data_IF_247915008345
#
_entry.id   IF_247915008345
#
_cell.length_a   1.000
_cell.length_b   1.000
_cell.length_c   1.000
_cell.angle_alpha   90.00
_cell.angle_beta   90.00
_cell.angle_gamma   90.00
#
_symmetry.space_group_name_H-M   'P 1'
#
loop_
_entity.id
_entity.type
_entity.pdbx_description
1 polymer ?
#
# COMPACT_ATOMS: atom_id res chain seq x y z
N UNK A 1 11.39 4.84 8.36
CA UNK A 1 12.66 4.88 7.21
C UNK A 1 13.34 4.06 7.81
N UNK A 2 14.07 2.93 6.85
CA UNK A 2 14.66 2.08 7.01
C UNK A 2 14.89 1.19 7.91
N UNK A 3 15.05 1.47 9.09
CA UNK A 3 15.39 0.53 10.53
C UNK A 3 13.77 -0.60 10.49
N UNK A 4 12.66 0.03 10.09
CA UNK A 4 11.77 -0.88 10.02
C UNK A 4 11.22 -2.25 9.03
N UNK A 5 12.17 -1.67 7.90
CA UNK A 5 12.22 -2.52 6.62
C UNK A 5 13.16 -3.74 6.83
N UNK A 6 14.38 -3.37 7.34
CA UNK A 6 15.30 -4.36 7.80
C UNK A 6 14.77 -4.82 9.17
N UNK A 7 13.87 -4.76 10.11
CA UNK A 7 13.19 -5.88 11.11
C UNK A 7 11.97 -6.62 10.43
N UNK A 8 11.26 -6.23 9.59
CA UNK A 8 10.74 -6.69 8.45
C UNK A 8 11.36 -7.94 7.64
N UNK A 9 12.27 -7.70 7.11
CA UNK A 9 12.94 -8.31 6.35
C UNK A 9 13.03 -9.84 7.18
N UNK A 10 13.87 -9.60 8.35
CA UNK A 10 13.97 -10.79 9.30
C UNK A 10 13.42 -11.64 9.47
N UNK A 11 11.82 -10.85 9.85
CA UNK A 11 10.52 -11.78 9.17
C UNK A 11 9.98 -12.13 8.07
N UNK A 12 10.68 -11.91 7.10
CA UNK A 12 10.46 -12.31 5.41
C UNK A 12 9.03 -11.95 5.01
N UNK A 13 8.73 -10.57 5.23
CA UNK A 13 7.39 -10.23 5.28
C UNK A 13 7.46 -9.77 3.25
N UNK A 14 6.85 -10.52 3.00
CA UNK A 14 6.89 -10.19 1.59
C UNK A 14 6.61 -9.01 0.72
N UNK A 15 5.25 -8.23 1.19
CA UNK A 15 5.29 -6.55 0.89
C UNK A 15 4.65 -6.14 2.49
N UNK A 16 5.28 -4.57 2.42
CA UNK A 16 4.90 -4.19 3.30
C UNK A 16 4.89 -2.24 3.03
N UNK A 17 3.49 -2.06 3.23
CA UNK A 17 2.70 -0.64 3.18
C UNK A 17 3.49 0.42 4.22
N UNK A 18 3.67 1.25 4.19
CA UNK A 18 3.80 3.11 5.04
C UNK A 18 2.35 3.91 4.67
N UNK A 19 2.10 4.36 5.61
CA UNK A 19 1.50 5.47 5.39
C UNK A 19 2.07 6.46 6.26
N UNK A 20 2.75 7.60 5.31
CA UNK A 20 3.64 8.90 5.43
C UNK A 20 2.74 9.71 4.67
N UNK A 21 2.80 10.81 4.97
CA UNK A 21 2.47 11.86 4.64
C UNK A 21 1.26 12.16 3.76
N UNK A 22 0.41 11.68 4.09
CA UNK A 22 -0.91 11.26 3.02
C UNK A 22 -0.64 10.12 1.79
N UNK A 23 -0.34 9.74 1.71
CA UNK A 23 0.66 8.68 0.91
C UNK A 23 0.72 7.54 1.31
N UNK A 24 0.84 6.33 0.19
CA UNK A 24 1.01 4.81 0.50
C UNK A 24 2.43 4.56 0.18
N UNK A 25 3.39 3.92 0.38
CA UNK A 25 4.67 3.99 -0.11
C UNK A 25 4.40 2.15 -0.06
N UNK A 26 4.69 1.75 -0.99
CA UNK A 26 5.16 -0.21 -0.85
C UNK A 26 6.28 -0.30 -1.30
N UNK A 27 6.89 -1.39 -0.47
CA UNK A 27 8.05 -1.90 -0.61
C UNK A 27 7.59 -3.74 -0.87
N UNK A 28 8.08 -4.60 -1.62
CA UNK A 28 8.11 -5.50 -1.99
C UNK A 28 9.65 -6.23 -1.49
N UNK A 29 9.47 -7.22 -1.36
CA UNK A 29 11.07 -7.85 -0.41
C UNK A 29 11.66 -9.02 -1.90
N UNK A 30 12.55 -8.66 -2.75
CA UNK A 30 13.04 -9.34 -3.93
C UNK A 30 14.35 -9.91 -3.41
N UNK A 31 14.87 -10.64 -3.75
CA UNK A 31 15.91 -11.44 -3.90
C UNK A 31 16.60 -10.61 -1.84
N UNK A 32 15.67 -10.89 -1.31
CA UNK A 32 16.59 -10.57 0.31
C UNK A 32 16.88 -8.81 0.45
N UNK A 33 16.30 -8.53 -0.17
CA UNK A 33 15.91 -6.77 -0.42
C UNK A 33 14.65 -5.83 -0.40
N UNK A 34 14.37 -5.14 0.19
CA UNK A 34 13.15 -4.40 -0.42
C UNK A 34 13.18 -2.84 -1.49
N UNK A 35 12.52 -3.48 -2.47
CA UNK A 35 12.28 -2.73 -3.52
C UNK A 35 10.99 -1.68 -3.17
N UNK A 36 10.89 -0.35 -3.69
CA UNK A 36 10.11 0.34 -3.54
C UNK A 36 9.03 -0.29 -5.15
N UNK A 37 7.54 -0.59 -4.74
CA UNK A 37 6.97 -1.05 -6.23
C UNK A 37 6.07 0.80 -5.85
N UNK A 38 5.58 0.77 -7.19
CA UNK A 38 4.12 1.61 -7.01
C UNK A 38 2.92 0.88 -7.21
N UNK A 39 3.13 -0.52 -7.70
CA UNK A 39 1.44 -1.07 -7.44
C UNK A 39 1.33 -2.55 -6.69
N UNK A 40 0.93 -3.26 -5.71
CA UNK A 40 1.09 -4.15 -4.79
C UNK A 40 1.04 -5.60 -5.90
N UNK A 41 1.73 -6.28 -5.72
CA UNK A 41 2.13 -7.29 -6.23
C UNK A 41 1.25 -8.68 -5.35
N UNK A 42 0.71 -8.35 -4.52
CA UNK A 42 0.00 -8.94 -3.96
C UNK A 42 -1.52 -9.21 -4.20
N UNK A 43 -1.85 -7.54 -4.48
CA UNK A 43 -3.16 -6.97 -4.69
C UNK A 43 -2.95 -6.49 -6.46
N UNK A 44 -2.96 -6.88 -7.10
CA UNK A 44 -2.76 -6.04 -8.39
C UNK A 44 -3.69 -5.44 -9.22
N UNK A 45 -5.29 -5.65 -8.54
CA UNK A 45 -6.54 -5.04 -8.76
C UNK A 45 -6.66 -3.67 -7.19
N UNK A 46 -5.71 -3.57 -6.79
CA UNK A 46 -5.87 -2.04 -5.91
C UNK A 46 -5.24 -1.11 -6.38
N UNK A 47 -5.94 -0.07 -6.91
CA UNK A 47 -5.07 1.15 -7.03
C UNK A 47 -4.46 2.11 -5.70
N UNK A 48 -3.51 2.13 -5.44
CA UNK A 48 -3.25 2.39 -4.36
C UNK A 48 -3.69 4.00 -4.01
N UNK A 49 -3.17 4.94 -5.09
CA UNK A 49 -3.73 6.09 -5.10
C UNK A 49 -5.41 6.33 -4.80
N UNK A 50 -5.87 5.72 -5.13
CA UNK A 50 -7.30 5.66 -5.09
C UNK A 50 -7.56 5.22 -3.62
N UNK A 51 -6.88 3.78 -3.21
CA UNK A 51 -7.05 3.71 -1.64
C UNK A 51 -6.33 5.44 -0.67
N UNK A 52 -5.18 5.83 -1.03
CA UNK A 52 -4.82 6.90 -0.37
C UNK A 52 -5.72 8.09 -0.28
N UNK A 53 -6.30 8.24 -1.31
CA UNK A 53 -7.49 8.90 -1.61
C UNK A 53 -8.67 8.80 -0.34
N UNK A 54 -9.27 7.44 -0.61
CA UNK A 54 -10.17 7.49 0.42
C UNK A 54 -9.90 7.39 1.94
N UNK A 55 -9.00 6.98 2.08
CA UNK A 55 -8.22 6.87 3.31
C UNK A 55 -8.33 8.81 4.12
N UNK A 56 -8.00 9.31 2.92
CA UNK A 56 -8.04 10.75 3.66
C UNK A 56 -9.90 11.47 3.73
N UNK A 57 -10.51 10.51 3.10
CA UNK A 57 -11.76 10.87 3.19
C UNK A 57 -12.66 11.26 4.77
N UNK A 58 -13.41 12.36 5.30
CA UNK A 58 -14.10 12.39 5.97
C UNK A 58 -15.45 11.70 6.54
N UNK A 59 -15.75 11.25 5.87
CA UNK A 59 -16.96 10.12 5.42
C UNK A 59 -16.83 8.74 4.97
N UNK A 60 -16.42 7.33 6.03
CA UNK A 60 -16.87 6.44 5.45
C UNK A 60 -17.43 5.76 4.42
N UNK A 61 -18.56 6.35 4.17
CA UNK A 61 -19.54 5.66 2.97
C UNK A 61 -19.23 6.49 2.10
N UNK A 62 -18.59 7.90 1.60
CA UNK A 62 -18.24 8.00 0.43
C UNK A 62 -16.74 7.58 0.14
N UNK A 63 -16.27 7.25 0.91
CA UNK A 63 -14.61 6.35 0.80
C UNK A 63 -15.29 4.97 0.46
N UNK A 64 -15.75 4.06 0.76
CA UNK A 64 -16.45 2.75 0.72
C UNK A 64 -16.73 2.51 -1.33
N UNK A 65 -17.79 4.01 -0.89
CA UNK A 65 -18.42 4.08 -3.00
C UNK A 65 -17.46 4.14 -3.59
N UNK A 66 -16.38 4.93 -2.90
CA UNK A 66 -15.41 5.53 -4.40
C UNK A 66 -14.57 4.09 -4.60
N UNK A 67 -14.02 3.40 -3.74
CA UNK A 67 -13.22 2.16 -3.35
C UNK A 67 -13.81 1.43 -4.04
N UNK A 68 -14.76 1.02 -3.84
CA UNK A 68 -15.52 -0.11 -4.52
C UNK A 68 -15.87 0.18 -6.25
N UNK A 69 -15.87 1.61 -6.58
CA UNK A 69 -16.60 1.75 -7.77
C UNK A 69 -14.99 1.99 -8.66
N UNK A 70 -13.54 2.01 -7.70
CA UNK A 70 -12.12 1.70 -8.62
C UNK A 70 -12.06 0.75 -8.77
N UNK A 71 -12.59 -0.81 -8.02
CA UNK A 71 -12.06 -2.42 -8.34
C UNK A 71 -12.81 -2.83 -9.18
N UNK A 72 -13.33 -1.96 -9.27
CA UNK A 72 -15.30 -2.84 -10.48
C UNK A 72 -14.74 -2.70 -11.53
N UNK A 73 -13.42 -2.38 -12.31
CA UNK A 73 -12.82 -2.15 -13.75
C UNK A 73 -12.32 -3.54 -14.59
#
# INVERSE_FOLDING_TARGET
SIDKLEKYKRFNITEVWFWENNQLSLYHLKNGNYEQINQSELLPDVDIDLLASCVLMPYIIDARTAFIKGIKK
#
